data_IF_500716490715
#
_entry.id   IF_500716490715
#
_cell.length_a   1.000
_cell.length_b   1.000
_cell.length_c   1.000
_cell.angle_alpha   90.00
_cell.angle_beta   90.00
_cell.angle_gamma   90.00
#
_symmetry.space_group_name_H-M   'P 1'
#
loop_
_entity.id
_entity.type
_entity.pdbx_description
1 polymer ?
#
# COMPACT_ATOMS: atom_id res chain seq x y z
N UNK A 1 13.89 0.04 72.11
CA UNK A 1 14.46 1.80 71.44
C UNK A 1 14.15 1.84 70.55
N UNK A 2 13.11 2.56 69.89
CA UNK A 2 13.05 3.22 69.13
C UNK A 2 13.68 4.75 68.75
N UNK A 3 14.20 4.34 67.07
CA UNK A 3 15.43 5.75 67.09
C UNK A 3 14.26 5.99 65.73
N UNK A 4 13.48 7.28 66.38
CA UNK A 4 12.93 8.46 65.49
C UNK A 4 14.16 9.18 64.47
N UNK A 5 14.93 8.58 63.43
CA UNK A 5 15.48 9.06 62.46
C UNK A 5 14.51 10.33 61.58
N UNK A 6 14.35 11.48 62.19
CA UNK A 6 13.79 12.69 61.54
C UNK A 6 14.51 12.71 60.20
N UNK A 7 13.57 12.92 59.44
CA UNK A 7 13.90 13.44 57.38
C UNK A 7 14.60 14.51 57.77
N UNK A 8 15.68 14.46 56.99
CA UNK A 8 16.61 15.32 56.98
C UNK A 8 16.28 16.27 55.39
N UNK A 9 16.45 17.38 55.55
CA UNK A 9 15.98 18.75 54.43
C UNK A 9 16.98 17.68 53.44
N UNK A 10 18.63 17.47 53.73
CA UNK A 10 19.37 17.04 52.47
C UNK A 10 18.57 15.52 51.89
N UNK A 11 17.96 15.12 52.79
CA UNK A 11 17.40 13.29 51.99
C UNK A 11 16.14 13.91 51.25
N UNK A 12 15.18 15.02 51.41
CA UNK A 12 14.28 15.60 50.52
C UNK A 12 14.64 15.99 49.28
N UNK A 13 15.83 16.69 49.56
CA UNK A 13 16.84 17.31 48.32
C UNK A 13 16.71 15.87 47.54
N UNK A 14 17.90 15.21 47.83
CA UNK A 14 18.60 13.97 47.00
C UNK A 14 17.08 12.96 46.29
N UNK A 15 16.17 12.74 47.25
CA UNK A 15 15.19 12.40 46.21
C UNK A 15 14.45 13.26 45.13
N UNK A 16 14.29 13.81 45.45
CA UNK A 16 13.54 15.02 44.35
C UNK A 16 14.52 15.03 43.39
N UNK A 17 15.88 14.76 43.57
CA UNK A 17 16.84 15.21 42.60
C UNK A 17 16.81 14.08 41.66
N UNK A 18 16.73 13.11 41.99
CA UNK A 18 16.80 11.18 41.58
C UNK A 18 15.64 11.01 40.93
N UNK A 19 14.86 11.62 41.51
CA UNK A 19 13.47 11.34 41.11
C UNK A 19 13.47 12.40 39.70
N UNK A 20 13.93 13.81 39.41
CA UNK A 20 13.87 14.33 38.61
C UNK A 20 14.70 13.41 37.11
N UNK A 21 15.36 12.88 38.23
CA UNK A 21 16.42 11.79 36.49
C UNK A 21 15.76 11.07 35.87
N UNK A 22 14.97 10.35 36.72
CA UNK A 22 14.39 9.06 36.77
C UNK A 22 12.93 9.04 35.75
N UNK A 23 12.43 10.50 36.16
CA UNK A 23 11.44 10.92 35.07
C UNK A 23 12.26 11.22 33.96
N UNK A 24 13.00 12.01 33.50
CA UNK A 24 13.45 12.48 32.84
C UNK A 24 13.73 11.79 31.54
N UNK A 25 14.49 10.23 32.19
CA UNK A 25 14.91 8.94 31.44
C UNK A 25 13.71 7.89 30.58
N UNK A 26 12.40 7.80 31.66
CA UNK A 26 11.25 7.55 30.90
C UNK A 26 10.79 8.06 30.22
N UNK A 27 10.31 9.48 30.26
CA UNK A 27 9.65 10.17 29.45
C UNK A 27 10.43 10.15 28.05
N UNK A 28 11.61 10.66 27.90
CA UNK A 28 12.19 9.85 26.58
C UNK A 28 12.25 8.73 25.80
N UNK A 29 12.05 7.60 26.63
CA UNK A 29 12.14 6.13 26.34
C UNK A 29 10.42 5.99 25.96
N UNK A 30 9.56 6.37 27.08
CA UNK A 30 8.24 6.65 26.27
C UNK A 30 7.74 7.20 25.10
N UNK A 31 8.52 8.56 24.73
CA UNK A 31 8.43 9.28 23.79
C UNK A 31 9.02 8.34 22.35
N UNK A 32 10.03 7.98 22.33
CA UNK A 32 10.20 6.97 21.76
C UNK A 32 9.67 5.61 21.59
N UNK A 33 8.66 5.22 22.00
CA UNK A 33 8.15 3.67 21.95
C UNK A 33 6.68 3.91 20.99
N UNK A 34 5.98 5.66 21.49
CA UNK A 34 4.98 6.04 20.70
C UNK A 34 5.48 6.59 19.61
N UNK A 35 6.58 7.59 19.16
CA UNK A 35 6.41 7.53 17.53
C UNK A 35 7.00 6.17 16.91
N UNK A 36 7.63 5.17 17.69
CA UNK A 36 7.62 3.93 16.35
C UNK A 36 6.64 3.27 16.41
N UNK A 37 5.13 3.33 17.08
CA UNK A 37 3.93 2.51 17.20
C UNK A 37 3.50 3.63 15.95
N UNK A 38 3.50 4.73 15.99
CA UNK A 38 3.08 5.56 14.92
C UNK A 38 3.51 5.39 13.79
N UNK A 39 4.66 5.19 13.29
CA UNK A 39 5.39 5.00 11.97
C UNK A 39 5.09 3.63 11.82
N UNK A 40 4.73 2.50 12.95
CA UNK A 40 4.20 1.16 12.25
C UNK A 40 2.66 1.22 12.00
N UNK A 41 2.03 1.67 13.20
CA UNK A 41 0.43 2.14 12.43
C UNK A 41 0.40 2.45 10.77
N UNK A 42 1.48 3.76 10.77
CA UNK A 42 1.08 4.38 9.30
C UNK A 42 1.90 3.63 7.93
N UNK A 43 2.70 2.67 8.32
CA UNK A 43 3.06 1.78 7.34
C UNK A 43 2.41 0.09 6.89
N UNK A 44 1.61 0.25 7.95
CA UNK A 44 0.77 -0.75 8.20
C UNK A 44 -0.35 -0.99 7.07
N UNK A 45 -1.39 0.76 7.70
CA UNK A 45 -1.95 1.15 6.76
C UNK A 45 -1.85 1.18 5.55
N UNK A 46 -0.78 2.12 5.29
CA UNK A 46 -0.35 1.98 3.41
C UNK A 46 0.04 0.60 2.87
N UNK A 47 0.44 -0.56 3.42
CA UNK A 47 0.62 -1.64 3.31
C UNK A 47 -0.70 -2.07 2.60
N UNK A 48 -1.68 -2.18 4.00
CA UNK A 48 -2.86 -2.97 3.18
C UNK A 48 -3.73 -2.04 2.67
N UNK A 49 -3.72 -0.41 2.40
CA UNK A 49 -4.11 -0.08 1.21
C UNK A 49 -3.91 -0.34 -0.21
N UNK A 50 -2.49 -0.32 -0.31
CA UNK A 50 -1.78 -1.30 -1.47
C UNK A 50 -2.33 -2.75 -1.64
N UNK A 51 -2.66 -3.34 -1.06
CA UNK A 51 -2.53 -5.18 -1.18
C UNK A 51 -4.36 -4.81 -1.53
N UNK A 52 -5.24 -4.23 -0.55
CA UNK A 52 -5.95 -4.19 -0.90
C UNK A 52 -6.85 -3.88 -2.52
N UNK A 53 -6.02 -2.56 -3.04
CA UNK A 53 -6.41 -2.14 -4.18
C UNK A 53 -5.89 -3.32 -5.48
N UNK A 54 -4.44 -4.07 -4.86
CA UNK A 54 -4.45 -4.88 -5.66
C UNK A 54 -5.55 -6.32 -6.03
N UNK A 55 -5.99 -6.73 -4.91
CA UNK A 55 -6.52 -7.50 -4.89
C UNK A 55 -8.15 -7.34 -5.41
N UNK A 56 -8.61 -6.18 -5.16
CA UNK A 56 -9.69 -5.09 -5.69
C UNK A 56 -9.64 -5.53 -7.26
N UNK A 57 -8.54 -5.14 -7.93
CA UNK A 57 -8.21 -4.80 -9.08
C UNK A 57 -8.10 -6.27 -9.79
N UNK A 58 -7.22 -7.20 -9.00
CA UNK A 58 -7.50 -8.62 -10.05
C UNK A 58 -8.76 -8.99 -9.69
N UNK A 59 -9.98 -9.03 -8.75
CA UNK A 59 -11.01 -9.41 -8.57
C UNK A 59 -11.60 -8.99 -9.50
N UNK A 60 -11.49 -7.45 -10.18
CA UNK A 60 -12.28 -6.77 -11.34
C UNK A 60 -12.19 -7.40 -12.35
N UNK A 61 -11.20 -7.74 -12.55
CA UNK A 61 -10.43 -7.90 -13.90
C UNK A 61 -10.75 -9.63 -14.44
N UNK A 62 -10.75 -10.36 -13.17
CA UNK A 62 -10.87 -11.80 -13.15
C UNK A 62 -12.44 -12.15 -13.07
N UNK A 63 -13.21 -11.32 -12.82
CA UNK A 63 -14.57 -11.22 -12.81
C UNK A 63 -15.28 -12.42 -13.96
N UNK A 64 -15.60 -13.58 -13.96
CA UNK A 64 -16.06 -14.67 -14.83
C UNK A 64 -17.86 -14.19 -15.03
N UNK A 65 -18.35 -13.43 -14.67
CA UNK A 65 -19.38 -12.75 -15.31
C UNK A 65 -19.52 -12.36 -16.74
N UNK A 66 -20.50 -12.93 -17.60
CA UNK A 66 -20.71 -12.69 -19.07
C UNK A 66 -21.79 -11.59 -19.29
N UNK A 67 -21.39 -10.88 -19.98
CA UNK A 67 -21.99 -9.70 -20.74
C UNK A 67 -23.06 -10.35 -21.51
N UNK A 68 -24.46 -9.88 -22.56
CA UNK A 68 -24.94 -10.18 -23.12
C UNK A 68 -24.91 -10.44 -24.67
N UNK A 69 -23.23 -10.83 -24.98
CA UNK A 69 -21.97 -10.69 -26.22
C UNK A 69 -22.09 -12.45 -25.63
N UNK A 70 -21.75 -12.54 -24.54
CA UNK A 70 -21.21 -14.06 -23.63
C UNK A 70 -19.73 -14.04 -23.49
N UNK A 71 -18.98 -12.59 -23.62
CA UNK A 71 -17.73 -12.34 -23.29
C UNK A 71 -17.87 -12.03 -21.83
N UNK A 72 -16.70 -12.74 -20.98
CA UNK A 72 -15.94 -12.62 -20.05
C UNK A 72 -16.42 -11.16 -19.65
N UNK A 73 -16.95 -10.32 -18.48
CA UNK A 73 -16.98 -8.50 -18.50
C UNK A 73 -15.29 -8.67 -17.84
N UNK A 74 -14.37 -9.73 -16.72
CA UNK A 74 -13.38 -9.15 -16.55
C UNK A 74 -11.99 -9.35 -17.68
N UNK A 75 -12.18 -9.81 -18.90
CA UNK A 75 -11.41 -10.53 -20.36
C UNK A 75 -11.67 -8.75 -21.14
N UNK A 76 -12.72 -8.14 -20.74
CA UNK A 76 -13.03 -6.82 -21.39
C UNK A 76 -12.21 -5.68 -21.05
N UNK A 77 -12.63 -5.73 -19.70
CA UNK A 77 -11.49 -4.40 -18.96
C UNK A 77 -10.55 -5.15 -18.72
N UNK A 78 -10.13 -6.51 -18.64
CA UNK A 78 -8.37 -7.01 -18.62
C UNK A 78 -7.29 -6.65 -19.65
N UNK A 79 -8.38 -6.31 -20.67
CA UNK A 79 -7.76 -6.40 -22.07
C UNK A 79 -7.53 -4.59 -22.46
N UNK A 80 -8.30 -3.78 -22.28
CA UNK A 80 -8.55 -2.59 -21.87
C UNK A 80 -7.76 -1.64 -20.95
N UNK A 81 -7.27 -2.50 -19.83
CA UNK A 81 -6.78 -1.74 -18.55
C UNK A 81 -7.75 -1.00 -18.18
N UNK A 82 -8.70 -0.88 -18.17
CA UNK A 82 -9.76 -0.39 -17.39
C UNK A 82 -10.70 -1.49 -16.19
N UNK A 83 -11.27 0.20 -15.55
CA UNK A 83 -12.39 -0.60 -14.63
C UNK A 83 -13.47 0.60 -14.63
N UNK A 84 -14.68 -0.20 -14.06
CA UNK A 84 -16.18 0.39 -14.14
C UNK A 84 -16.38 0.88 -13.07
N UNK A 85 -16.07 2.29 -12.51
CA UNK A 85 -16.36 3.38 -11.54
C UNK A 85 -17.46 2.82 -10.59
N UNK A 86 -18.52 2.34 -11.33
CA UNK A 86 -19.76 1.82 -10.49
C UNK A 86 -19.61 0.40 -9.83
N UNK A 87 -18.57 0.16 -10.09
CA UNK A 87 -18.24 -1.69 -9.15
C UNK A 87 -16.83 -1.08 -8.53
N UNK A 88 -15.86 -0.50 -9.32
CA UNK A 88 -14.57 -0.48 -8.63
C UNK A 88 -13.65 1.10 -8.85
N UNK A 89 -13.63 1.50 -7.39
CA UNK A 89 -12.73 2.53 -7.38
C UNK A 89 -11.43 2.63 -6.88
N UNK A 90 -10.74 3.22 -7.97
CA UNK A 90 -9.03 3.24 -7.17
C UNK A 90 -9.23 4.56 -5.98
N UNK A 91 -9.49 4.08 -4.56
CA UNK A 91 -9.03 5.33 -3.49
C UNK A 91 -8.42 6.24 -3.87
N UNK A 92 -8.65 7.31 -3.17
CA UNK A 92 -7.47 8.32 -3.47
C UNK A 92 -6.08 8.93 -2.51
N UNK A 93 -4.85 9.03 -3.30
CA UNK A 93 -3.60 8.79 -2.87
C UNK A 93 -3.08 7.62 -3.29
N UNK A 94 -3.69 6.51 -4.01
CA UNK A 94 -3.59 5.19 -4.87
C UNK A 94 -3.11 5.80 -6.39
N UNK A 95 -1.66 5.42 -7.19
CA UNK A 95 -1.86 5.43 -8.03
C UNK A 95 -1.61 3.96 -8.74
N UNK A 96 -2.25 3.77 -9.72
CA UNK A 96 -1.62 2.37 -10.67
C UNK A 96 -1.54 2.47 -12.25
N UNK A 97 0.05 1.99 -11.84
CA UNK A 97 0.80 2.47 -13.34
C UNK A 97 0.57 1.19 -14.22
N UNK A 98 0.64 0.69 -15.32
CA UNK A 98 0.72 -0.37 -15.99
C UNK A 98 1.72 -0.48 -17.17
N UNK A 99 1.82 -1.42 -17.75
CA UNK A 99 2.60 -1.75 -18.69
C UNK A 99 2.54 -3.27 -19.17
N UNK A 100 3.00 -3.35 -20.76
CA UNK A 100 3.01 -4.64 -21.05
C UNK A 100 4.10 -5.54 -21.61
N UNK A 101 4.52 -6.32 -21.19
CA UNK A 101 5.87 -7.30 -21.49
C UNK A 101 4.99 -8.35 -22.92
N UNK A 102 6.20 -7.77 -24.10
CA UNK A 102 5.87 -8.84 -25.24
C UNK A 102 6.91 -9.23 -25.19
N UNK A 103 6.90 -11.05 -25.26
CA UNK A 103 7.74 -12.13 -25.16
C UNK A 103 8.25 -11.81 -26.90
N UNK A 104 9.57 -11.90 -27.50
CA UNK A 104 10.20 -11.85 -28.42
C UNK A 104 10.83 -12.68 -29.12
N UNK A 105 11.46 -13.75 -30.23
CA UNK A 105 12.04 -14.74 -30.34
C UNK A 105 12.91 -15.32 -30.40
N UNK A 106 13.48 -13.78 -29.37
CA UNK A 106 15.07 -14.34 -29.25
C UNK A 106 14.85 -14.40 -27.82
N UNK A 107 13.67 -14.44 -27.22
CA UNK A 107 14.05 -14.93 -25.62
C UNK A 107 13.82 -14.14 -24.85
N UNK A 108 14.17 -12.43 -25.09
CA UNK A 108 14.31 -11.51 -24.97
C UNK A 108 12.53 -10.89 -24.52
N UNK A 109 12.33 -9.77 -23.63
CA UNK A 109 10.94 -9.37 -23.38
C UNK A 109 10.95 -7.88 -24.27
N UNK A 110 10.73 -7.69 -24.94
CA UNK A 110 10.21 -5.80 -25.30
C UNK A 110 9.09 -5.45 -24.14
N UNK A 111 9.22 -3.91 -23.49
CA UNK A 111 8.40 -3.36 -22.66
C UNK A 111 7.64 -2.49 -23.32
N UNK A 112 6.76 -2.01 -23.07
CA UNK A 112 5.64 -0.81 -23.44
C UNK A 112 5.80 0.48 -22.62
N UNK A 113 5.90 1.41 -22.69
CA UNK A 113 5.67 2.49 -22.25
C UNK A 113 4.48 2.59 -21.21
N UNK A 114 5.10 3.40 -19.95
CA UNK A 114 3.93 2.81 -18.74
C UNK A 114 2.74 3.73 -19.10
N UNK A 115 1.69 3.25 -18.72
CA UNK A 115 0.08 4.05 -18.94
C UNK A 115 -0.64 3.86 -17.43
N UNK A 116 -1.67 4.65 -17.32
CA UNK A 116 -2.36 4.61 -16.74
C UNK A 116 -3.76 3.85 -16.51
N UNK A 117 -4.11 3.24 -15.32
CA UNK A 117 -5.24 2.71 -15.22
C UNK A 117 -6.55 3.81 -15.43
N UNK A 118 -7.45 3.33 -16.74
CA UNK A 118 -8.36 4.05 -17.19
C UNK A 118 -9.77 3.61 -16.41
N UNK A 119 -10.34 5.12 -15.90
CA UNK A 119 -11.28 4.90 -15.24
C UNK A 119 -13.09 4.59 -15.69
N UNK A 120 -12.62 4.72 -17.49
CA UNK A 120 -13.85 4.33 -18.36
C UNK A 120 -12.84 2.95 -19.29
N UNK A 121 -14.09 2.06 -19.74
CA UNK A 121 -13.50 0.80 -20.61
C UNK A 121 -13.70 1.22 -22.01
N UNK A 122 -12.34 1.91 -22.78
CA UNK A 122 -12.51 2.47 -24.37
C UNK A 122 -12.97 1.50 -25.39
N UNK A 123 -13.78 1.74 -26.52
CA UNK A 123 -13.88 0.58 -27.16
C UNK A 123 -12.90 0.19 -28.09
N UNK A 124 -11.95 0.93 -28.55
CA UNK A 124 -10.90 1.12 -29.17
C UNK A 124 -9.46 0.17 -29.12
N UNK A 125 -9.16 0.51 -27.97
CA UNK A 125 -8.07 0.50 -27.28
C UNK A 125 -7.75 -1.17 -26.32
N UNK A 126 -6.93 -2.22 -27.45
CA UNK A 126 -6.94 -3.42 -26.75
C UNK A 126 -5.65 -3.92 -26.53
N UNK A 127 -5.30 -4.60 -25.44
CA UNK A 127 -3.45 -4.69 -25.22
C UNK A 127 -3.32 -5.93 -26.81
N UNK A 128 -2.00 -5.73 -26.56
CA UNK A 128 -1.53 -6.81 -27.77
C UNK A 128 -1.52 -7.73 -27.52
N UNK A 129 -1.45 -8.68 -28.16
CA UNK A 129 -1.97 -10.49 -27.90
C UNK A 129 -0.69 -10.86 -27.43
N UNK A 130 -1.01 -12.04 -26.61
CA UNK A 130 0.60 -12.67 -25.78
C UNK A 130 1.38 -12.19 -25.25
N UNK A 131 0.88 -10.90 -24.74
CA UNK A 131 1.19 -9.78 -23.75
C UNK A 131 1.33 -9.92 -22.03
N UNK A 132 2.12 -10.33 -21.23
CA UNK A 132 2.07 -10.15 -19.75
C UNK A 132 2.12 -9.02 -19.17
N UNK A 133 0.73 -8.52 -18.77
CA UNK A 133 0.80 -6.78 -18.17
C UNK A 133 1.46 -6.97 -16.80
N UNK A 134 2.35 -6.06 -16.65
CA UNK A 134 2.76 -5.85 -14.94
C UNK A 134 1.84 -4.81 -14.81
N UNK A 135 1.50 -4.89 -13.14
CA UNK A 135 0.63 -3.60 -12.79
C UNK A 135 1.59 -2.92 -11.55
N UNK A 136 1.72 -1.48 -11.10
CA UNK A 136 2.25 -1.28 -10.38
C UNK A 136 1.16 -0.60 -9.17
N UNK A 137 0.99 -0.79 -8.28
CA UNK A 137 0.50 -0.01 -7.84
C UNK A 137 1.00 0.45 -6.26
N UNK A 138 1.34 1.70 -6.28
CA UNK A 138 1.55 2.70 -5.31
C UNK A 138 1.04 3.76 -4.34
N UNK A 139 0.67 3.75 -3.31
CA UNK A 139 -0.14 4.44 -2.55
C UNK A 139 1.44 5.81 -1.62
N UNK A 140 0.87 6.93 -1.70
CA UNK A 140 1.54 8.16 -0.73
C UNK A 140 0.68 8.01 0.74
N UNK A 141 0.91 7.92 1.66
CA UNK A 141 0.57 7.97 2.97
C UNK A 141 1.36 9.51 3.60
N UNK A 142 0.41 9.83 4.48
CA UNK A 142 0.98 10.92 5.26
C UNK A 142 2.33 11.16 5.43
N UNK A 143 2.89 12.33 5.89
CA UNK A 143 4.78 11.89 6.35
C UNK A 143 5.47 11.60 4.97
N UNK A 144 4.86 11.11 4.02
CA UNK A 144 6.14 10.88 2.45
C UNK A 144 6.00 9.46 2.65
N UNK A 145 5.37 8.30 3.65
CA UNK A 145 6.06 7.18 3.51
C UNK A 145 5.02 6.42 1.69
N UNK A 146 5.84 6.28 1.45
CA UNK A 146 5.59 5.21 0.09
C UNK A 146 5.52 3.97 -0.10
N UNK A 147 4.06 3.18 -0.16
CA UNK A 147 4.24 1.96 -0.14
C UNK A 147 3.93 1.49 -1.83
N UNK A 148 4.56 0.53 -2.13
CA UNK A 148 4.22 -0.29 -3.96
C UNK A 148 3.74 -2.15 -3.44
N UNK A 149 3.12 -2.20 -4.19
CA UNK A 149 3.16 -3.67 -4.67
C UNK A 149 3.21 -3.63 -6.46
N UNK A 150 4.07 -4.73 -6.72
CA UNK A 150 3.93 -4.62 -8.24
C UNK A 150 3.88 -5.74 -8.38
N UNK A 151 2.93 -6.54 -9.42
CA UNK A 151 2.54 -7.98 -9.76
C UNK A 151 2.29 -8.01 -11.49
N UNK A 152 2.07 -9.32 -11.89
CA UNK A 152 2.16 -9.60 -13.04
C UNK A 152 0.79 -10.40 -13.23
N UNK A 153 0.12 -9.71 -14.92
CA UNK A 153 -1.14 -10.65 -15.02
C UNK A 153 -0.91 -11.62 -16.37
N UNK A 154 -1.15 -12.68 -16.46
CA UNK A 154 -1.16 -13.23 -18.13
C UNK A 154 -2.10 -14.16 -18.01
N UNK A 155 -3.04 -13.66 -19.17
CA UNK A 155 -4.00 -13.97 -20.00
C UNK A 155 -4.10 -14.76 -21.16
N UNK A 156 -4.38 -15.47 -21.80
CA UNK A 156 -4.63 -15.84 -23.33
C UNK A 156 -6.03 -15.90 -23.43
N UNK A 157 -6.50 -14.49 -24.42
CA UNK A 157 -7.29 -13.91 -24.91
C UNK A 157 -7.77 -14.85 -26.14
#
# INVERSE_FOLDING_TARGET
MRSNQGFTLIEVLVSIMLLAVIVTVVVGSLGGLFRSSRDSDQRLQTTTQVQTVAEGLRRHWMDPNKDSSGTAQGDYRFSRSCVDTGLYAVPAGVTVTLWDLTAKSDGSFAVSDPYSLSTACPTTAARPANTVRRVKVQSSGAAGTRSELTFEFYRSV
#
